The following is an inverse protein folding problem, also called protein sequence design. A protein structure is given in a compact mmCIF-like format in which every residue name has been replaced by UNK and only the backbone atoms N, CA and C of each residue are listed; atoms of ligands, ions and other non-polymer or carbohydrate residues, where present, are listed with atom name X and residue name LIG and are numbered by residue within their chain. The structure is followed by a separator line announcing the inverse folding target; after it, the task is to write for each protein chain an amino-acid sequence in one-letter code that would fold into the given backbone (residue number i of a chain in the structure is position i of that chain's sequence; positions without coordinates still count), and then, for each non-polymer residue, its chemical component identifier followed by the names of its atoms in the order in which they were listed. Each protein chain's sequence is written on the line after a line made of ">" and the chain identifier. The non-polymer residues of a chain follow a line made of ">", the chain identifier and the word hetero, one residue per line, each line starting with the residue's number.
data_IF_823017599566
#
_entry.id   IF_823017599566
#
_cell.length_a   1.000
_cell.length_b   1.000
_cell.length_c   1.000
_cell.angle_alpha   90.00
_cell.angle_beta   90.00
_cell.angle_gamma   90.00
#
_symmetry.space_group_name_H-M   'P 1'
#
loop_
_entity.id
_entity.type
_entity.pdbx_description
1 polymer ?
#
# COMPACT_ATOMS: atom_id res chain seq x y z
N UNK A 1 21.18 -21.47 -3.41
CA UNK A 1 20.68 -19.77 -2.86
C UNK A 1 19.24 -20.29 -2.42
N UNK A 2 19.16 -19.51 -1.69
CA UNK A 2 17.69 -19.44 -0.41
C UNK A 2 17.53 -18.24 -1.37
N UNK A 3 15.75 -18.40 -1.80
CA UNK A 3 14.66 -17.51 -2.48
C UNK A 3 14.71 -16.46 -1.53
N UNK A 4 14.09 -15.09 -1.14
CA UNK A 4 13.76 -14.33 -0.69
C UNK A 4 12.74 -14.69 0.54
N UNK A 5 11.66 -15.83 -0.42
CA UNK A 5 10.56 -15.96 0.13
C UNK A 5 10.68 -16.86 1.40
N UNK A 6 11.67 -18.15 1.36
CA UNK A 6 12.30 -19.13 1.57
C UNK A 6 13.04 -18.54 3.15
N UNK A 7 13.66 -17.03 3.10
CA UNK A 7 14.32 -16.73 3.90
C UNK A 7 13.74 -16.16 5.03
N UNK A 8 12.51 -15.48 4.33
CA UNK A 8 11.30 -14.80 5.49
C UNK A 8 10.63 -15.83 5.74
N UNK A 9 10.00 -17.10 5.47
CA UNK A 9 8.70 -17.83 6.11
C UNK A 9 10.06 -17.99 7.40
N UNK A 10 11.59 -18.88 7.34
CA UNK A 10 12.17 -18.95 8.20
C UNK A 10 12.62 -17.96 9.77
N UNK A 11 12.81 -16.92 8.93
CA UNK A 11 12.76 -15.71 9.86
C UNK A 11 11.22 -15.73 10.56
N UNK A 12 10.58 -15.67 10.26
CA UNK A 12 8.62 -15.79 10.96
C UNK A 12 8.95 -16.75 12.07
N UNK A 13 9.47 -17.76 11.72
CA UNK A 13 9.74 -19.28 12.20
C UNK A 13 10.51 -19.37 13.44
N UNK A 14 11.82 -18.59 13.29
CA UNK A 14 13.07 -17.87 14.35
C UNK A 14 12.70 -16.84 14.64
N UNK A 15 11.18 -16.09 15.34
CA UNK A 15 11.06 -14.90 15.54
C UNK A 15 12.01 -13.67 15.16
N UNK A 16 12.85 -14.11 13.93
CA UNK A 16 13.51 -12.97 13.35
C UNK A 16 12.50 -12.05 12.03
N UNK A 17 12.93 -10.38 12.33
CA UNK A 17 12.23 -9.75 11.26
C UNK A 17 13.36 -9.49 10.55
N UNK A 18 13.17 -9.77 9.12
CA UNK A 18 14.04 -9.04 7.77
C UNK A 18 13.69 -7.37 7.96
N UNK A 19 14.53 -6.88 7.95
CA UNK A 19 14.20 -5.66 7.46
C UNK A 19 15.05 -5.17 5.80
N UNK A 20 14.62 -5.38 4.50
CA UNK A 20 14.68 -5.46 3.44
C UNK A 20 15.27 -3.72 3.43
N UNK A 21 16.47 -3.79 2.87
CA UNK A 21 16.89 -2.38 2.15
C UNK A 21 16.99 -2.14 0.70
N UNK A 22 16.31 -0.96 0.15
CA UNK A 22 17.12 -0.80 -0.98
C UNK A 22 18.29 -0.79 -1.01
N UNK A 23 18.71 -0.23 -2.47
CA UNK A 23 20.45 -0.55 -2.69
C UNK A 23 20.62 1.18 -2.03
N UNK A 24 20.23 1.83 -1.14
CA UNK A 24 20.70 3.15 -0.82
C UNK A 24 19.98 2.88 0.73
N UNK A 25 20.18 1.84 1.24
CA UNK A 25 19.55 1.60 2.75
C UNK A 25 18.81 2.19 3.02
N UNK A 26 17.25 2.31 2.67
CA UNK A 26 16.11 2.93 3.12
C UNK A 26 15.21 1.68 3.30
N UNK A 27 14.12 1.62 4.33
CA UNK A 27 13.70 0.64 5.19
C UNK A 27 12.65 0.21 4.17
N UNK A 28 11.88 -1.41 3.41
CA UNK A 28 11.38 -1.50 2.62
C UNK A 28 10.17 -2.06 3.49
N UNK A 29 10.48 -3.20 4.41
CA UNK A 29 9.55 -3.34 5.27
C UNK A 29 10.19 -3.50 6.43
N UNK A 30 8.78 -3.95 7.61
CA UNK A 30 9.05 -3.61 8.83
C UNK A 30 8.26 -4.77 9.91
N UNK A 31 7.40 -5.00 9.56
CA UNK A 31 6.75 -5.89 9.57
C UNK A 31 5.59 -5.54 10.81
N UNK A 32 5.57 -6.25 11.73
CA UNK A 32 4.76 -5.99 13.20
C UNK A 32 5.48 -4.75 14.36
N UNK A 33 7.03 -4.89 13.91
CA UNK A 33 7.40 -4.22 14.99
C UNK A 33 7.41 -2.91 15.03
N UNK A 34 6.58 -1.99 14.07
CA UNK A 34 6.23 -0.66 13.89
C UNK A 34 4.81 -0.81 13.76
N UNK A 35 3.97 0.25 14.17
CA UNK A 35 2.43 0.63 13.45
C UNK A 35 2.58 1.76 12.46
N UNK A 36 3.20 2.42 12.58
CA UNK A 36 3.26 4.06 11.40
C UNK A 36 4.58 3.28 10.35
N UNK A 37 4.17 3.84 9.36
CA UNK A 37 4.71 3.64 8.05
C UNK A 37 5.97 4.66 8.58
N UNK A 38 7.44 4.33 7.55
CA UNK A 38 8.48 5.24 7.99
C UNK A 38 8.33 6.43 6.66
N UNK A 39 9.63 7.15 6.67
CA UNK A 39 9.30 8.32 5.70
C UNK A 39 9.92 7.45 4.29
N UNK A 40 10.58 6.43 4.15
CA UNK A 40 11.07 6.05 3.05
C UNK A 40 9.63 4.73 2.45
N UNK A 41 9.08 4.17 3.47
CA UNK A 41 7.63 3.73 2.88
C UNK A 41 6.61 5.05 2.76
N UNK A 42 6.65 6.19 3.27
CA UNK A 42 5.62 7.21 2.77
C UNK A 42 6.10 7.40 1.36
N UNK A 43 7.53 7.76 0.83
CA UNK A 43 7.93 8.18 -0.65
C UNK A 43 7.35 7.12 -1.36
N UNK A 44 7.92 5.77 -1.15
CA UNK A 44 7.79 4.59 -1.85
C UNK A 44 5.70 4.92 -2.58
N UNK A 45 5.47 5.05 -1.06
CA UNK A 45 3.92 4.61 -1.26
C UNK A 45 2.81 6.45 -1.98
N UNK A 46 3.97 7.04 -2.03
CA UNK A 46 3.52 8.68 -2.75
C UNK A 46 3.83 8.52 -4.32
N UNK A 47 5.02 7.49 -4.68
CA UNK A 47 5.58 7.14 -5.80
C UNK A 47 4.26 6.19 -6.52
N UNK A 48 3.48 5.16 -6.00
CA UNK A 48 3.11 4.20 -6.29
C UNK A 48 1.57 4.66 -6.46
N UNK A 49 1.11 5.48 -5.29
CA UNK A 49 -0.47 5.95 -5.90
C UNK A 49 -0.58 7.27 -5.88
N UNK A 50 0.32 8.49 -5.90
CA UNK A 50 0.24 9.31 -6.27
C UNK A 50 -0.35 10.30 -5.96
N UNK A 51 -1.36 9.85 -5.26
CA UNK A 51 -2.36 10.95 -3.90
C UNK A 51 -3.31 9.99 -3.27
N UNK A 52 -4.38 10.49 -3.29
CA UNK A 52 -5.30 9.41 -2.28
C UNK A 52 -5.81 8.88 -3.43
N UNK A 53 -5.51 7.16 -3.10
CA UNK A 53 -6.21 6.02 -3.57
C UNK A 53 -7.60 5.49 -3.89
N UNK A 54 -8.01 6.29 -2.94
CA UNK A 54 -9.59 6.15 -3.32
C UNK A 54 -10.36 6.85 -4.48
N UNK A 55 -11.55 6.15 -5.18
CA UNK A 55 -11.55 6.59 -6.70
C UNK A 55 -12.29 7.47 -6.35
N UNK A 56 -11.64 8.62 -7.37
CA UNK A 56 -12.35 10.11 -7.69
C UNK A 56 -12.13 11.26 -7.17
N UNK A 57 -10.70 10.66 -5.96
CA UNK A 57 -10.37 11.49 -5.59
C UNK A 57 -8.99 12.43 -6.18
N UNK A 58 -8.94 13.76 -5.67
CA UNK A 58 -7.97 13.90 -6.43
C UNK A 58 -6.61 14.28 -5.39
N UNK A 59 -6.86 14.62 -4.32
CA UNK A 59 -6.10 15.08 -2.72
C UNK A 59 -4.57 14.53 -3.40
N UNK A 60 -3.51 15.27 -3.01
CA UNK A 60 -1.89 15.20 -3.62
C UNK A 60 -1.33 14.00 -2.42
N UNK A 61 -0.15 13.49 -2.13
CA UNK A 61 -0.20 12.70 -1.54
C UNK A 61 1.23 13.82 -0.34
N UNK A 62 0.67 14.64 -0.56
CA UNK A 62 1.18 15.62 1.09
C UNK A 62 0.00 15.82 2.03
N UNK A 63 -1.24 15.19 1.44
CA UNK A 63 -2.20 15.36 2.16
C UNK A 63 -3.19 14.11 2.65
N UNK A 64 -2.05 13.25 2.78
CA UNK A 64 -2.53 11.57 2.98
C UNK A 64 -1.48 10.88 3.80
N UNK A 65 -2.49 10.11 4.48
CA UNK A 65 -1.88 9.30 5.25
C UNK A 65 -1.67 7.93 4.89
N UNK A 66 -0.51 7.02 5.74
CA UNK A 66 -0.33 5.76 5.19
C UNK A 66 -1.45 4.92 5.94
N UNK A 67 -2.42 4.45 5.02
CA UNK A 67 -3.61 3.67 5.91
C UNK A 67 -3.32 2.11 5.06
N UNK A 68 -3.35 1.52 6.47
CA UNK A 68 -3.08 -0.11 6.52
C UNK A 68 -4.52 -0.70 6.11
N UNK A 69 -4.14 -1.40 5.12
CA UNK A 69 -5.90 -2.47 4.00
C UNK A 69 -6.65 -3.54 5.11
N UNK A 70 -5.47 -3.96 5.57
CA UNK A 70 -5.81 -4.89 6.85
C UNK A 70 -5.23 -4.26 7.91
N UNK A 71 -6.37 -3.98 9.17
CA UNK A 71 -5.90 -2.54 10.08
C UNK A 71 -5.28 -3.37 10.99
N UNK A 72 -4.09 -2.36 11.71
CA UNK A 72 -2.63 -2.96 12.16
C UNK A 72 -3.43 -3.57 13.62
N UNK A 73 -4.80 -2.91 14.26
CA UNK A 73 -5.40 -3.99 15.28
C UNK A 73 -5.72 -5.11 14.98
N UNK A 74 -6.02 -5.71 13.84
CA UNK A 74 -6.24 -7.01 13.24
C UNK A 74 -5.54 -7.89 13.06
N UNK A 75 -4.06 -7.35 13.21
CA UNK A 75 -2.73 -8.25 12.57
C UNK A 75 -1.81 -7.52 11.21
N UNK A 76 -3.02 -6.61 11.02
CA UNK A 76 -2.39 -6.31 9.61
C UNK A 76 -0.28 -5.36 9.81
N UNK A 77 0.02 -5.87 8.94
CA UNK A 77 2.05 -5.80 8.95
C UNK A 77 1.59 -4.10 8.20
N UNK A 78 3.12 -3.11 8.68
CA UNK A 78 3.54 -1.86 8.29
C UNK A 78 4.32 -2.19 6.95
N UNK A 79 4.00 -2.85 5.82
CA UNK A 79 4.50 -2.90 4.74
C UNK A 79 3.80 -2.91 3.61
N UNK A 80 4.60 -2.41 2.69
CA UNK A 80 4.19 -1.81 1.42
C UNK A 80 2.67 -2.45 0.92
N UNK A 81 2.89 -3.24 0.49
CA UNK A 81 1.80 -4.17 0.32
C UNK A 81 0.32 -4.73 1.24
N UNK A 82 0.70 -3.57 2.27
CA UNK A 82 -0.61 -3.59 3.05
C UNK A 82 -0.96 -2.40 3.14
N UNK A 83 -0.22 -1.21 2.92
CA UNK A 83 -0.43 0.21 2.92
C UNK A 83 -1.07 0.81 1.66
N UNK A 84 -1.46 2.06 1.51
CA UNK A 84 -2.19 2.78 1.07
C UNK A 84 -2.03 3.76 1.48
N UNK A 85 -2.20 5.04 0.44
CA UNK A 85 -2.37 6.48 0.68
C UNK A 85 -4.12 7.02 0.48
N UNK A 86 -3.90 7.62 1.72
CA UNK A 86 -5.60 7.86 1.42
C UNK A 86 -5.50 9.70 2.87
N UNK A 87 -6.51 10.43 1.85
CA UNK A 87 -6.64 11.77 2.45
C UNK A 87 -7.31 11.69 3.87
N UNK A 88 -7.01 12.21 4.71
CA UNK A 88 -7.77 12.80 5.86
C UNK A 88 -9.29 12.39 5.94
N UNK A 89 -9.90 12.52 4.93
CA UNK A 89 -11.21 12.48 4.88
C UNK A 89 -11.76 11.00 4.71
N UNK A 90 -11.07 10.83 3.67
CA UNK A 90 -11.19 8.93 3.46
C UNK A 90 -10.60 8.44 4.53
N UNK A 91 -9.61 8.33 5.13
CA UNK A 91 -9.33 7.74 6.12
C UNK A 91 -10.58 7.85 7.38
N UNK A 92 -10.73 8.66 7.76
CA UNK A 92 -11.93 8.41 8.69
C UNK A 92 -13.15 8.35 8.26
N UNK A 93 -13.51 7.79 6.88
CA UNK A 93 -14.85 8.10 6.83
C UNK A 93 -15.45 6.59 5.92
N UNK A 94 -14.32 6.22 5.55
CA UNK A 94 -14.29 4.48 4.33
C UNK A 94 -14.37 3.61 5.33
N UNK A 95 -13.82 2.73 6.12
CA UNK A 95 -13.40 1.72 6.88
C UNK A 95 -14.78 1.68 7.96
N UNK A 96 -15.13 2.45 8.40
CA UNK A 96 -16.11 2.53 9.11
C UNK A 96 -17.57 2.13 8.22
N UNK A 97 -17.65 2.54 6.99
CA UNK A 97 -18.72 2.40 5.94
C UNK A 97 -18.76 1.00 5.17
N UNK A 98 -17.64 0.49 5.65
CA UNK A 98 -18.03 -1.02 4.53
C UNK A 98 -17.16 -1.02 3.65
N UNK A 99 -16.10 -0.06 3.11
CA UNK A 99 -15.70 -0.47 1.92
C UNK A 99 -13.90 -1.11 2.44
N UNK A 100 -13.22 -1.88 1.38
CA UNK A 100 -12.52 -2.39 1.21
C UNK A 100 -11.37 -2.26 0.10
N UNK A 101 -10.00 -1.98 0.95
CA UNK A 101 -8.96 -2.22 -0.52
C UNK A 101 -8.17 -3.42 -0.49
N UNK A 102 -7.97 -3.49 -1.85
CA UNK A 102 -7.07 -4.84 -1.99
C UNK A 102 -5.61 -4.12 -2.73
N UNK A 103 -4.67 -4.75 -2.97
CA UNK A 103 -3.76 -4.19 -3.97
C UNK A 103 -3.81 -5.34 -5.44
N UNK A 104 -4.08 -4.94 -6.56
CA UNK A 104 -3.98 -6.25 -7.85
C UNK A 104 -2.58 -4.81 -8.67
N UNK A 105 -1.62 -5.78 -8.82
CA UNK A 105 -0.46 -5.26 -9.58
C UNK A 105 -0.02 -4.37 -9.53
N UNK A 106 -0.02 -3.61 -8.02
CA UNK A 106 0.51 -2.05 -7.61
C UNK A 106 -0.12 -1.08 -8.01
N UNK A 107 -1.38 -1.79 -8.08
CA UNK A 107 -2.53 -0.65 -7.92
C UNK A 107 -3.62 -0.85 -7.08
N UNK A 108 -4.22 0.26 -5.95
CA UNK A 108 -5.09 0.16 -5.83
C UNK A 108 -6.93 -0.32 -5.76
N UNK A 109 -7.40 -0.83 -5.32
CA UNK A 109 -8.32 -1.13 -6.02
C UNK A 109 -9.50 -1.02 -4.40
N UNK A 110 -10.75 -0.58 -4.51
CA UNK A 110 -11.88 -0.02 -3.82
C UNK A 110 -13.19 -1.09 -4.04
N UNK A 111 -13.76 -1.55 -3.09
CA UNK A 111 -14.60 -2.19 -3.14
C UNK A 111 -15.49 -1.84 -2.57
N UNK A 112 -16.63 -1.51 -2.91
CA UNK A 112 -17.89 -0.68 -1.98
C UNK A 112 -18.60 -1.34 -1.67
N UNK A 113 -19.27 -1.15 -0.19
CA UNK A 113 -20.22 -2.29 0.59
C UNK A 113 -21.30 -2.69 -0.34
N UNK A 114 -22.39 -3.21 -0.38
CA UNK A 114 -23.76 -3.59 -1.10
C UNK A 114 -24.23 -2.49 -1.28
N UNK A 115 -24.56 -1.67 0.27
CA UNK A 115 -26.08 -0.56 -0.11
C UNK A 115 -25.30 0.03 -1.09
N UNK A 116 -23.76 0.35 -1.10
CA UNK A 116 -23.59 1.74 -2.12
C UNK A 116 -23.39 0.82 -3.73
N UNK A 117 -23.30 -0.54 -3.61
CA UNK A 117 -23.14 -1.31 -4.95
C UNK A 117 -23.43 -2.66 -4.78
N UNK A 118 -24.93 -3.03 -5.36
CA UNK A 118 -24.92 -4.51 -4.56
C UNK A 118 -24.10 -5.47 -5.58
N UNK A 119 -24.01 -4.88 -6.34
CA UNK A 119 -21.99 -6.26 -7.56
C UNK A 119 -21.67 -5.99 -6.70
N UNK A 120 -21.01 -4.67 -5.48
CA UNK A 120 -19.25 -4.89 -5.26
C UNK A 120 -18.60 -4.40 -6.09
N UNK A 121 -18.73 -3.97 -7.01
CA UNK A 121 -18.04 -3.74 -8.24
C UNK A 121 -16.38 -2.65 -8.09
N UNK A 122 -15.71 -3.50 -7.61
CA UNK A 122 -14.16 -2.93 -7.45
C UNK A 122 -13.83 -1.71 -8.33
N UNK A 123 -13.45 -0.72 -8.09
CA UNK A 123 -13.35 0.25 -8.09
C UNK A 123 -11.57 1.07 -8.51
N UNK A 124 -10.91 1.54 -9.48
CA UNK A 124 -9.73 1.95 -9.28
C UNK A 124 -9.88 3.72 -9.21
N UNK A 125 -8.76 4.38 -8.20
CA UNK A 125 -8.58 6.06 -8.53
C UNK A 125 -7.81 6.11 -9.57
N UNK A 126 -8.20 6.60 -10.94
CA UNK A 126 -8.02 6.50 -12.23
C UNK A 126 -7.30 8.32 -12.39
N UNK A 127 -7.71 9.25 -11.33
CA UNK A 127 -7.61 10.89 -11.57
C UNK A 127 -5.80 11.02 -11.47
N UNK A 128 -5.38 10.16 -10.18
CA UNK A 128 -3.85 10.49 -10.01
C UNK A 128 -3.26 8.94 -11.11
N UNK A 129 -3.45 8.29 -11.70
CA UNK A 129 -2.89 7.33 -13.20
C UNK A 129 -3.40 7.61 -14.04
N UNK A 130 -3.58 8.70 -14.65
CA UNK A 130 -3.88 8.99 -15.81
C UNK A 130 -2.59 8.77 -16.90
N UNK A 131 -1.23 8.24 -16.90
CA UNK A 131 -0.37 8.20 -17.86
C UNK A 131 0.05 7.02 -17.31
N UNK A 132 -0.03 5.74 -17.66
CA UNK A 132 0.63 4.61 -18.13
C UNK A 132 2.10 5.03 -18.25
N UNK A 133 3.43 4.82 -16.73
CA UNK A 133 4.36 5.20 -16.56
C UNK A 133 4.97 3.82 -17.28
N UNK A 134 5.30 3.74 -18.42
CA UNK A 134 6.02 2.65 -19.06
C UNK A 134 7.07 3.25 -18.51
N UNK A 135 7.81 2.10 -17.35
CA UNK A 135 9.62 1.96 -17.04
C UNK A 135 9.87 1.40 -18.20
N UNK A 136 10.87 2.32 -18.75
CA UNK A 136 11.51 2.32 -19.93
C UNK A 136 12.77 1.74 -19.29
N UNK A 137 13.19 0.08 -19.23
CA UNK A 137 14.15 -0.47 -18.84
C UNK A 137 15.20 -0.15 -18.98
N UNK A 138 16.39 0.71 -18.30
CA UNK A 138 17.74 0.48 -19.39
C UNK A 138 18.17 -0.38 -19.91
N UNK A 139 18.76 0.32 -21.08
CA UNK A 139 19.27 -0.98 -22.29
C UNK A 139 20.19 -1.68 -21.17
N UNK A 140 20.78 -3.02 -21.77
CA UNK A 140 21.59 -3.61 -20.87
C UNK A 140 23.13 -2.71 -21.91
N UNK A 141 23.80 -2.18 -21.04
CA UNK A 141 25.02 -2.26 -21.41
C UNK A 141 26.03 -3.65 -21.88
#
# INVERSE_FOLDING_TARGET
>A
MISARRLLAWACEAQIVPVVFNDSGGILNYGRTRRFASPGQRLALAARDRGCSFPGCDRPPAWCEAHHILEWIFGGETNLDNLTLVCSYHHRNFAHAGWHAEIRDGVVWWTPPAWEDPERRPRRNTVHHLTKIEFRQPAAA
#
